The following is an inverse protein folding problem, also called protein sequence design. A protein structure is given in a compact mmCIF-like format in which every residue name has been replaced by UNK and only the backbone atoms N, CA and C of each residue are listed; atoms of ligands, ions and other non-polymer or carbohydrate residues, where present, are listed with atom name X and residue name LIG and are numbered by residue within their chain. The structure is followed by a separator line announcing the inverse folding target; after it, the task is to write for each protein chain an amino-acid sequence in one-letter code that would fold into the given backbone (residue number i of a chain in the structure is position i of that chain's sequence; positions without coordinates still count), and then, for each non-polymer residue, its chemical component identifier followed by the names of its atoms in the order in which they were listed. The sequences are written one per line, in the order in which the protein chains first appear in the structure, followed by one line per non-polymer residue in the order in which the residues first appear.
data_IF_885921733772
#
_entry.id   IF_885921733772
#
_cell.length_a   1.000
_cell.length_b   1.000
_cell.length_c   1.000
_cell.angle_alpha   90.00
_cell.angle_beta   90.00
_cell.angle_gamma   90.00
#
_symmetry.space_group_name_H-M   'P 1'
#
loop_
_entity.id
_entity.type
_entity.pdbx_description
1 polymer ?
#
# COMPACT_ATOMS: atom_id res chain seq x y z
N UNK A 1 9.82 -23.67 -15.22
CA UNK A 1 8.41 -23.10 -14.54
C UNK A 1 7.12 -23.76 -14.83
N UNK A 2 6.10 -24.26 -14.32
CA UNK A 2 5.06 -25.11 -14.28
C UNK A 2 4.31 -23.61 -14.86
N UNK A 3 3.18 -24.58 -15.58
CA UNK A 3 1.91 -23.33 -15.86
C UNK A 3 1.46 -22.92 -14.04
N UNK A 4 1.43 -23.90 -13.28
CA UNK A 4 0.44 -23.37 -12.28
C UNK A 4 1.29 -22.01 -11.50
N UNK A 5 2.91 -22.28 -11.62
CA UNK A 5 3.58 -21.37 -10.70
C UNK A 5 3.36 -19.56 -11.52
N UNK A 6 3.37 -19.90 -13.35
CA UNK A 6 2.98 -18.90 -14.15
C UNK A 6 1.67 -18.11 -13.10
N UNK A 7 1.03 -18.93 -13.42
CA UNK A 7 -0.46 -18.38 -13.08
C UNK A 7 -0.73 -17.99 -11.77
N UNK A 8 -0.33 -18.53 -10.73
CA UNK A 8 0.40 -17.94 -9.27
C UNK A 8 0.47 -16.46 -9.29
N UNK A 9 2.11 -16.43 -9.84
CA UNK A 9 2.65 -15.38 -10.02
C UNK A 9 2.15 -14.39 -10.37
N UNK A 10 1.32 -14.84 -12.10
CA UNK A 10 0.26 -13.24 -12.46
C UNK A 10 -0.41 -13.36 -11.75
N UNK A 11 -1.33 -14.04 -11.10
CA UNK A 11 -2.27 -13.73 -10.09
C UNK A 11 -1.86 -13.14 -8.71
N UNK A 12 -1.11 -13.37 -8.25
CA UNK A 12 0.02 -12.48 -6.98
C UNK A 12 -0.07 -11.23 -7.79
N UNK A 13 0.86 -10.69 -8.66
CA UNK A 13 0.52 -9.37 -9.47
C UNK A 13 -0.21 -8.43 -9.55
N UNK A 14 -1.23 -9.22 -10.18
CA UNK A 14 -2.38 -9.10 -10.28
C UNK A 14 -3.29 -8.22 -9.21
N UNK A 15 -3.55 -8.85 -8.22
CA UNK A 15 -4.03 -9.00 -6.86
C UNK A 15 -3.39 -7.95 -6.14
N UNK A 16 -2.44 -7.93 -6.13
CA UNK A 16 -1.14 -6.26 -5.51
C UNK A 16 -1.60 -5.37 -6.31
N UNK A 17 -1.88 -5.16 -7.55
CA UNK A 17 -1.90 -4.06 -8.15
C UNK A 17 -3.37 -3.77 -7.90
N UNK A 18 -3.79 -4.65 -8.21
CA UNK A 18 -6.10 -4.07 -7.94
C UNK A 18 -6.05 -3.90 -6.85
N UNK A 19 -5.39 -4.43 -5.11
CA UNK A 19 -5.76 -3.91 -4.10
C UNK A 19 -4.84 -2.97 -3.80
N UNK A 20 -3.78 -2.08 -4.30
CA UNK A 20 -3.28 -1.03 -4.45
C UNK A 20 -4.09 0.19 -5.29
N UNK A 21 -4.67 0.18 -6.15
CA UNK A 21 -5.20 1.04 -7.35
C UNK A 21 -6.44 1.60 -5.94
N UNK A 22 -7.10 1.63 -4.92
CA UNK A 22 -8.05 2.19 -4.10
C UNK A 22 -7.33 3.09 -3.72
N UNK A 23 -5.80 2.89 -3.14
CA UNK A 23 -5.09 3.58 -1.84
C UNK A 23 -4.31 4.73 -3.33
N UNK A 24 -4.06 4.42 -3.98
CA UNK A 24 -3.52 5.17 -5.20
C UNK A 24 -4.71 5.94 -6.00
N UNK A 25 -6.03 5.82 -5.91
CA UNK A 25 -7.15 6.70 -6.04
C UNK A 25 -7.44 7.53 -4.76
N UNK A 26 -7.39 7.22 -4.16
CA UNK A 26 -7.75 7.54 -2.54
C UNK A 26 -6.50 9.20 -2.28
N UNK A 27 -5.61 8.74 -2.71
CA UNK A 27 -4.44 10.17 -2.81
C UNK A 27 -4.67 11.10 -3.85
N UNK A 28 -5.15 10.71 -4.77
CA UNK A 28 -5.72 11.93 -5.54
C UNK A 28 -7.35 12.59 -5.28
N UNK A 29 -8.25 11.61 -4.69
CA UNK A 29 -9.86 11.79 -4.78
C UNK A 29 -9.53 13.03 -3.30
N UNK A 30 -8.58 12.57 -2.58
CA UNK A 30 -8.86 13.52 -1.38
C UNK A 30 -7.97 14.52 -1.18
N UNK A 31 -7.06 15.05 -2.17
CA UNK A 31 -5.92 16.33 -2.16
C UNK A 31 -6.56 17.43 -2.44
N UNK A 32 -8.39 17.29 -2.45
CA UNK A 32 -8.70 18.59 -2.59
C UNK A 32 -9.32 19.43 -1.08
N UNK A 33 -9.94 18.72 0.06
CA UNK A 33 -10.18 18.76 0.94
C UNK A 33 -10.41 18.13 2.35
N UNK A 34 -10.86 18.41 3.32
CA UNK A 34 -10.82 18.25 4.59
C UNK A 34 -10.89 16.52 4.53
N UNK A 35 -9.97 15.38 4.64
CA UNK A 35 -9.85 14.18 5.37
C UNK A 35 -10.61 14.47 6.55
N UNK A 36 -11.49 13.55 6.94
CA UNK A 36 -12.06 13.63 8.40
C UNK A 36 -11.52 12.23 8.82
N UNK A 37 -11.07 12.64 10.64
CA UNK A 37 -9.88 11.43 10.82
C UNK A 37 -10.51 9.98 10.50
N UNK A 38 -11.76 9.80 11.01
CA UNK A 38 -12.47 8.53 10.58
C UNK A 38 -12.01 7.54 9.19
N UNK A 39 -11.68 9.02 7.76
CA UNK A 39 -11.49 8.40 6.60
C UNK A 39 -10.28 8.27 6.55
N UNK A 40 -9.25 8.82 7.32
CA UNK A 40 -8.07 9.20 7.33
C UNK A 40 -7.38 7.72 7.96
N UNK A 41 -7.70 7.15 9.26
CA UNK A 41 -7.91 5.38 9.82
C UNK A 41 -7.90 4.59 9.45
N UNK A 42 -9.51 4.90 8.10
CA UNK A 42 -9.81 3.80 8.07
C UNK A 42 -8.56 3.10 6.44
N UNK A 43 -8.35 4.17 5.47
CA UNK A 43 -7.31 4.28 5.28
C UNK A 43 -5.75 3.75 5.38
N UNK A 44 -5.42 4.45 6.65
CA UNK A 44 -4.31 3.75 6.86
C UNK A 44 -4.39 2.46 7.41
N UNK A 45 -5.12 2.11 7.97
CA UNK A 45 -5.63 1.25 8.34
C UNK A 45 -5.36 -0.33 7.12
N UNK A 46 -6.02 -0.18 6.29
CA UNK A 46 -6.14 -0.32 4.67
C UNK A 46 -4.56 -0.60 4.47
N UNK A 47 -4.38 0.44 4.09
CA UNK A 47 -2.30 0.43 3.91
C UNK A 47 -1.67 -0.33 4.54
N UNK A 48 -1.53 -0.03 5.95
CA UNK A 48 -0.95 -1.36 6.67
C UNK A 48 -1.34 -2.22 6.99
N UNK A 49 -2.32 -2.95 6.55
CA UNK A 49 -2.93 -4.60 6.73
C UNK A 49 -2.06 -4.83 5.33
N UNK A 50 -2.05 -4.03 4.21
CA UNK A 50 -1.16 -5.32 2.75
C UNK A 50 -0.30 -4.74 2.76
N UNK A 51 0.76 -3.82 3.81
CA UNK A 51 1.82 -3.27 4.02
C UNK A 51 2.40 -4.41 4.85
N UNK A 52 1.66 -5.09 6.03
CA UNK A 52 2.06 -6.15 6.68
C UNK A 52 2.25 -7.50 5.57
N UNK A 53 1.34 -7.67 5.10
CA UNK A 53 1.18 -9.01 3.99
C UNK A 53 2.37 -8.58 2.59
N UNK A 54 2.74 -8.02 2.45
CA UNK A 54 3.72 -7.92 1.62
C UNK A 54 5.17 -7.88 2.58
N UNK A 55 5.36 -7.39 3.69
CA UNK A 55 6.63 -7.51 4.44
C UNK A 55 6.73 -8.92 4.85
N UNK A 56 5.92 -9.30 5.35
CA UNK A 56 5.42 -10.83 5.89
C UNK A 56 5.97 -11.94 4.68
N UNK A 57 5.41 -11.52 3.54
CA UNK A 57 5.95 -12.25 2.02
C UNK A 57 7.09 -12.18 1.54
N UNK A 58 7.57 -11.05 1.63
CA UNK A 58 8.82 -10.53 1.24
C UNK A 58 9.92 -11.37 2.87
N UNK A 59 9.60 -11.12 3.79
CA UNK A 59 10.31 -12.26 4.84
C UNK A 59 10.55 -13.49 4.64
N UNK A 60 9.27 -13.97 4.78
CA UNK A 60 9.15 -15.86 4.74
C UNK A 60 9.35 -16.40 3.47
N UNK A 61 8.92 -15.90 2.31
CA UNK A 61 8.87 -15.89 1.10
C UNK A 61 7.19 -17.13 0.71
N UNK A 62 6.43 -16.82 1.91
CA UNK A 62 5.28 -17.26 2.34
C UNK A 62 4.10 -17.19 2.14
N UNK A 63 3.07 -16.93 0.99
CA UNK A 63 2.09 -16.77 0.31
C UNK A 63 0.80 -17.49 0.89
N UNK A 64 0.05 -16.31 1.69
CA UNK A 64 -1.12 -17.10 2.27
C UNK A 64 -1.84 -18.15 1.55
N UNK A 65 -1.95 -19.07 2.01
CA UNK A 65 -2.87 -20.31 1.27
C UNK A 65 -1.87 -20.83 0.29
N UNK A 66 -0.59 -20.97 0.00
CA UNK A 66 -0.36 -21.40 -1.38
C UNK A 66 1.28 -21.86 -0.92
N UNK A 67 1.79 -21.40 0.02
CA UNK A 67 3.37 -21.98 0.55
C UNK A 67 4.40 -21.33 0.46
N UNK A 68 5.44 -21.77 0.48
CA UNK A 68 6.84 -21.28 0.87
C UNK A 68 7.41 -21.21 -0.89
N UNK A 69 7.42 -19.85 -1.93
CA UNK A 69 7.56 -19.81 -3.06
C UNK A 69 8.99 -18.79 -2.60
N UNK A 70 10.13 -19.36 -2.99
CA UNK A 70 11.81 -18.47 -3.00
C UNK A 70 11.89 -18.18 -4.29
N UNK A 71 11.35 -16.88 -4.74
CA UNK A 71 11.60 -16.18 -5.94
C UNK A 71 11.87 -14.48 -5.63
N UNK A 72 13.21 -14.35 -5.53
CA UNK A 72 14.05 -12.98 -5.44
C UNK A 72 13.42 -11.65 -6.18
N UNK A 73 12.53 -11.97 -7.84
CA UNK A 73 12.05 -10.78 -8.27
C UNK A 73 10.47 -10.74 -7.68
N UNK A 74 10.27 -11.62 -7.05
CA UNK A 74 8.91 -10.88 -6.27
C UNK A 74 8.95 -10.63 -4.78
N UNK A 75 9.67 -11.11 -3.88
CA UNK A 75 10.30 -10.11 -2.96
C UNK A 75 10.61 -8.58 -2.95
N UNK A 76 11.53 -8.27 -4.73
CA UNK A 76 11.41 -7.35 -5.16
C UNK A 76 10.24 -6.62 -4.81
N UNK A 77 9.46 -7.17 -6.16
CA UNK A 77 8.01 -6.65 -6.32
C UNK A 77 7.27 -5.90 -4.97
N UNK A 78 7.13 -7.36 -4.22
CA UNK A 78 6.43 -7.08 -2.74
C UNK A 78 7.16 -5.85 -2.05
N UNK A 79 8.37 -5.83 -2.30
CA UNK A 79 9.19 -4.11 -1.48
C UNK A 79 8.52 -3.05 -2.52
N UNK A 80 8.13 -2.96 -3.34
CA UNK A 80 8.40 -1.81 -4.51
C UNK A 80 6.97 -1.49 -3.98
N UNK A 81 5.96 -2.57 -3.77
CA UNK A 81 4.47 -2.53 -3.30
C UNK A 81 4.37 -2.08 -2.21
N UNK A 82 5.41 -2.32 -1.30
CA UNK A 82 5.13 -1.53 0.20
C UNK A 82 5.19 -0.33 0.43
N UNK A 83 6.63 0.00 -0.61
CA UNK A 83 7.05 1.82 -0.84
C UNK A 83 5.63 2.64 -1.08
N UNK A 84 4.95 1.97 -2.47
CA UNK A 84 3.66 2.47 -2.97
C UNK A 84 3.08 2.82 -2.02
N UNK A 85 2.29 1.86 -1.13
CA UNK A 85 0.99 2.07 -0.18
C UNK A 85 1.77 2.64 0.70
N UNK A 86 3.06 3.22 1.44
CA UNK A 86 3.65 4.10 2.18
C UNK A 86 3.70 5.66 1.45
N UNK A 87 3.99 5.98 0.20
CA UNK A 87 4.01 6.65 -0.21
C UNK A 87 2.17 7.28 -0.70
N UNK A 88 1.58 6.69 -0.98
CA UNK A 88 0.19 6.78 -0.66
C UNK A 88 -0.74 6.83 -0.04
N UNK A 89 0.27 6.71 1.51
CA UNK A 89 -0.36 7.47 2.72
C UNK A 89 -1.00 8.26 2.66
N UNK A 90 -2.33 8.78 3.03
CA UNK A 90 -3.09 9.81 3.00
C UNK A 90 -1.75 11.02 4.51
N UNK A 91 -1.32 11.54 4.09
CA UNK A 91 -0.91 13.03 4.64
C UNK A 91 -1.64 13.80 5.31
N UNK A 92 -1.73 14.17 6.23
CA UNK A 92 -2.13 15.31 7.12
C UNK A 92 -1.17 16.59 6.66
N UNK A 93 -2.32 17.03 5.58
CA UNK A 93 -1.85 18.72 5.16
C UNK A 93 -2.08 19.33 6.57
N UNK A 94 -1.07 20.23 6.67
CA UNK A 94 -0.70 20.76 7.90
C UNK A 94 -1.73 21.96 7.19
N UNK A 95 -2.76 22.18 8.16
CA UNK A 95 -3.43 23.57 7.94
C UNK A 95 -2.41 24.71 7.89
N UNK A 96 -2.06 25.13 6.64
CA UNK A 96 -0.92 26.17 7.51
C UNK A 96 -2.07 27.34 7.75
N UNK A 97 -1.97 27.58 9.00
CA UNK A 97 -2.42 28.42 9.25
C UNK A 97 -1.66 29.90 9.27
N UNK A 98 -2.10 30.44 7.74
CA UNK A 98 -1.31 31.77 7.70
C UNK A 98 -1.83 32.91 8.68
N UNK A 99 -2.66 32.60 9.35
CA UNK A 99 -3.26 33.36 10.92
C UNK A 99 -1.85 33.29 11.83
N UNK A 100 -1.16 32.33 11.71
CA UNK A 100 -0.17 32.26 13.24
C UNK A 100 1.11 33.47 12.61
N UNK A 101 1.10 33.89 11.76
CA UNK A 101 2.28 34.67 11.07
C UNK A 101 2.25 36.42 11.42
N UNK A 102 1.26 36.65 12.46
CA UNK A 102 0.75 37.95 12.92
C UNK A 102 0.41 38.58 14.36
N UNK A 103 1.15 37.55 14.92
CA UNK A 103 1.44 37.80 16.54
C UNK A 103 2.76 37.45 16.55
N UNK A 104 3.96 38.27 16.18
CA UNK A 104 5.33 38.12 16.57
C UNK A 104 5.45 39.73 16.79
#
# INVERSE_FOLDING_TARGET
MSVNDFLLYAGFVFLSVLFYLPSFWVRFAWSGGGISLARFLLVAGYNCFFIVLHVDFAKTGQIPFVGVYNNLAMQWFSFFIVLAYVFSMPGAKKKVCWLARYKS
#
